data_IF_373167693178
#
_entry.id   IF_373167693178
#
_cell.length_a   1.000
_cell.length_b   1.000
_cell.length_c   1.000
_cell.angle_alpha   90.00
_cell.angle_beta   90.00
_cell.angle_gamma   90.00
#
_symmetry.space_group_name_H-M   'P 1'
#
loop_
_entity.id
_entity.type
_entity.pdbx_description
1 polymer ?
#
# COMPACT_ATOMS: atom_id res chain seq x y z
N UNK A 1 7.79 -21.26 18.61
CA UNK A 1 8.05 -21.76 17.33
C UNK A 1 9.67 -20.80 17.17
N UNK A 2 11.16 -21.56 17.09
CA UNK A 2 12.17 -20.74 17.04
C UNK A 2 12.37 -20.43 15.80
N UNK A 3 12.11 -18.95 15.39
CA UNK A 3 12.61 -18.16 13.59
C UNK A 3 14.32 -18.99 13.67
N UNK A 4 14.31 -20.07 12.77
CA UNK A 4 15.22 -20.35 12.23
C UNK A 4 16.33 -19.73 11.42
N UNK A 5 17.27 -18.30 12.34
CA UNK A 5 17.88 -17.49 11.65
C UNK A 5 19.06 -18.26 10.79
N UNK A 6 18.74 -18.63 9.59
CA UNK A 6 20.07 -19.53 8.96
C UNK A 6 20.02 -18.71 7.58
N UNK A 7 21.48 -18.52 7.52
CA UNK A 7 21.89 -18.10 6.09
C UNK A 7 21.32 -18.46 4.78
N UNK A 8 20.91 -17.49 4.09
CA UNK A 8 19.89 -18.14 2.85
C UNK A 8 21.30 -18.41 1.90
N UNK A 9 20.81 -19.44 0.61
CA UNK A 9 21.63 -19.36 -0.20
C UNK A 9 21.88 -18.32 -1.14
N UNK A 10 20.26 -17.53 -1.51
CA UNK A 10 20.60 -16.32 -2.04
C UNK A 10 19.18 -15.04 -1.87
N UNK A 11 19.40 -14.16 -2.92
CA UNK A 11 18.82 -12.99 -2.45
C UNK A 11 16.74 -13.83 -2.54
N UNK A 12 16.84 -14.64 -3.31
CA UNK A 12 14.93 -14.41 -3.65
C UNK A 12 14.21 -15.71 -2.39
N UNK A 13 15.90 -16.45 -1.61
CA UNK A 13 14.65 -16.74 -0.52
C UNK A 13 14.58 -16.17 0.42
N UNK A 14 15.08 -14.48 0.68
CA UNK A 14 14.98 -13.51 1.75
C UNK A 14 13.20 -13.04 1.27
N UNK A 15 12.83 -13.07 -0.22
CA UNK A 15 11.82 -12.35 -0.23
C UNK A 15 10.41 -13.42 0.69
N UNK A 16 9.50 -12.09 0.99
CA UNK A 16 8.32 -12.37 1.75
C UNK A 16 8.39 -12.90 3.23
N UNK A 17 7.79 -13.38 4.47
CA UNK A 17 7.32 -13.42 5.19
C UNK A 17 6.99 -11.75 5.95
N UNK A 18 6.96 -11.20 5.11
CA UNK A 18 6.97 -9.28 5.52
C UNK A 18 6.17 -9.60 6.70
N UNK A 19 6.27 -8.72 7.70
CA UNK A 19 5.18 -8.43 8.58
C UNK A 19 4.02 -7.39 8.46
N UNK A 20 3.33 -7.25 8.81
CA UNK A 20 1.87 -6.92 8.97
C UNK A 20 1.66 -6.12 10.73
N UNK A 21 1.49 -4.92 10.51
CA UNK A 21 1.04 -4.17 12.02
C UNK A 21 -0.29 -3.65 11.80
N UNK A 22 -1.14 -3.14 13.29
CA UNK A 22 -2.23 -2.24 12.78
C UNK A 22 -1.69 -0.83 13.39
N UNK A 23 -1.88 0.04 12.62
CA UNK A 23 -1.74 0.81 13.02
C UNK A 23 -3.17 2.16 14.33
N UNK A 24 -2.40 2.63 15.58
CA UNK A 24 -3.57 2.50 16.62
C UNK A 24 -4.16 3.84 16.85
N UNK A 25 -2.86 4.70 16.75
CA UNK A 25 -3.41 6.05 17.32
C UNK A 25 -2.80 6.88 16.31
N UNK A 26 -2.33 6.98 15.07
CA UNK A 26 -2.85 7.54 13.75
C UNK A 26 -4.50 7.45 13.29
N UNK A 27 -5.07 6.54 13.44
CA UNK A 27 -6.35 6.38 12.86
C UNK A 27 -7.38 6.67 13.85
N UNK A 28 -7.12 7.42 14.52
CA UNK A 28 -8.21 7.99 15.56
C UNK A 28 -9.23 8.26 14.78
N UNK A 29 -10.96 8.14 14.82
CA UNK A 29 -11.98 8.28 14.58
C UNK A 29 -12.10 7.72 13.03
N UNK A 30 -11.39 6.45 12.48
CA UNK A 30 -11.82 6.01 11.85
C UNK A 30 -12.44 4.85 12.13
N UNK A 31 -13.58 4.65 11.28
CA UNK A 31 -14.83 3.02 11.70
C UNK A 31 -14.32 1.92 11.09
N UNK A 32 -12.89 1.98 10.48
CA UNK A 32 -12.26 0.66 9.89
C UNK A 32 -11.22 0.52 10.67
N UNK A 33 -10.49 -0.89 10.46
CA UNK A 33 -8.83 -1.46 10.87
C UNK A 33 -8.27 -0.91 9.70
N UNK A 34 -6.92 -0.35 10.18
CA UNK A 34 -6.37 -0.11 9.06
C UNK A 34 -4.75 -1.03 9.70
N UNK A 35 -4.28 -1.78 8.95
CA UNK A 35 -2.96 -2.31 9.33
C UNK A 35 -2.24 -2.19 7.83
N UNK A 36 -0.95 -1.85 8.35
CA UNK A 36 -0.07 -1.64 8.04
C UNK A 36 1.12 -2.93 7.20
N UNK A 37 1.07 -3.10 6.23
CA UNK A 37 2.27 -4.02 5.34
C UNK A 37 3.60 -3.48 5.38
N UNK A 38 4.70 -3.87 6.04
CA UNK A 38 6.05 -3.33 5.99
C UNK A 38 7.30 -4.06 4.74
N UNK A 39 6.74 -3.34 3.90
CA UNK A 39 7.68 -3.89 2.58
C UNK A 39 8.86 -3.66 2.35
N UNK A 40 9.41 -2.57 3.28
CA UNK A 40 10.24 -2.28 3.29
C UNK A 40 11.48 -3.02 4.17
N UNK A 41 11.02 -3.83 5.01
CA UNK A 41 11.68 -5.01 5.45
C UNK A 41 11.77 -6.24 4.42
N UNK A 42 11.35 -6.13 2.70
CA UNK A 42 11.95 -6.79 2.05
C UNK A 42 13.32 -6.92 1.19
N UNK A 43 13.81 -7.78 0.51
CA UNK A 43 15.23 -7.42 0.30
C UNK A 43 14.78 -6.88 -1.41
N UNK A 44 15.56 -5.90 -1.61
CA UNK A 44 15.53 -5.25 -2.84
C UNK A 44 14.24 -4.05 -2.89
N UNK A 45 13.41 -4.43 -1.78
CA UNK A 45 12.17 -3.75 -1.52
C UNK A 45 11.15 -3.76 -3.13
N UNK A 46 11.24 -4.64 -3.39
CA UNK A 46 10.94 -5.63 -4.83
C UNK A 46 10.56 -3.72 -5.85
N UNK A 47 10.79 -3.38 -6.92
CA UNK A 47 10.24 -2.26 -6.82
C UNK A 47 9.16 -2.41 -7.90
N UNK A 48 9.34 -3.25 -8.60
CA UNK A 48 9.08 -3.34 -10.23
C UNK A 48 7.88 -4.65 -10.98
N UNK A 49 8.07 -5.28 -10.76
CA UNK A 49 7.40 -6.67 -10.90
C UNK A 49 5.97 -6.89 -10.36
N UNK A 50 4.86 -7.09 -11.22
CA UNK A 50 3.48 -7.86 -10.72
C UNK A 50 3.62 -9.26 -10.65
N UNK A 51 4.63 -9.89 -10.33
CA UNK A 51 4.36 -11.72 -10.65
C UNK A 51 4.88 -11.95 -8.94
N UNK A 52 5.90 -10.97 -8.77
CA UNK A 52 6.44 -10.96 -6.87
C UNK A 52 5.04 -10.96 -6.14
N UNK A 53 4.27 -9.83 -6.16
CA UNK A 53 3.36 -9.39 -5.65
C UNK A 53 1.89 -10.16 -5.40
N UNK A 54 2.16 -11.27 -6.34
CA UNK A 54 0.80 -11.70 -6.49
C UNK A 54 1.23 -13.34 -5.92
N UNK A 55 2.53 -13.55 -5.78
CA UNK A 55 2.88 -14.94 -5.30
C UNK A 55 3.45 -14.47 -3.96
N UNK A 56 3.61 -13.32 -3.30
CA UNK A 56 4.00 -13.55 -1.92
C UNK A 56 3.32 -11.86 -1.47
N UNK A 57 3.35 -11.29 -1.55
CA UNK A 57 2.93 -9.69 -0.99
C UNK A 57 1.13 -9.89 -0.48
N UNK A 58 1.02 -10.28 -1.81
CA UNK A 58 -0.92 -10.80 -1.93
C UNK A 58 -1.38 -12.02 -0.92
N UNK A 59 -0.46 -12.92 -0.96
CA UNK A 59 -1.22 -14.64 -0.27
C UNK A 59 -0.44 -14.05 1.19
N UNK A 60 0.48 -12.90 1.93
CA UNK A 60 0.73 -12.93 2.88
C UNK A 60 -0.18 -12.02 3.54
N UNK A 61 -1.00 -10.58 2.95
CA UNK A 61 -1.88 -9.97 3.45
C UNK A 61 -3.60 -10.81 3.75
N UNK A 62 -3.57 -12.47 2.60
CA UNK A 62 -4.81 -12.89 3.03
C UNK A 62 -4.35 -13.58 4.40
N UNK A 63 -2.80 -14.43 4.31
CA UNK A 63 -3.13 -14.91 5.52
C UNK A 63 -3.04 -14.51 6.50
N UNK A 64 -2.17 -13.34 7.34
CA UNK A 64 -1.71 -12.42 8.30
C UNK A 64 -3.37 -11.77 8.74
N UNK A 65 -4.24 -11.27 7.68
CA UNK A 65 -5.74 -11.00 7.72
C UNK A 65 -6.43 -12.00 7.76
N UNK A 66 -6.41 -13.69 7.45
CA UNK A 66 -7.08 -14.69 7.96
C UNK A 66 -8.20 -14.56 7.17
N UNK A 67 -7.64 -14.35 5.94
CA UNK A 67 -8.87 -13.73 5.26
C UNK A 67 -9.89 -12.83 4.88
N UNK A 68 -9.59 -11.47 6.14
CA UNK A 68 -10.23 -10.72 6.43
C UNK A 68 -10.27 -9.35 5.84
N UNK A 69 -9.14 -9.01 4.96
CA UNK A 69 -9.09 -8.33 4.40
C UNK A 69 -10.20 -7.63 3.64
N UNK A 70 -11.01 -6.30 3.49
CA UNK A 70 -12.07 -5.81 2.81
C UNK A 70 -11.34 -4.98 1.83
N UNK A 71 -10.23 -4.31 1.90
CA UNK A 71 -9.73 -3.28 1.22
C UNK A 71 -8.01 -3.03 0.93
N UNK A 72 -7.92 -3.51 0.08
CA UNK A 72 -6.04 -3.24 -0.01
C UNK A 72 -6.04 -1.23 -0.83
N UNK A 73 -4.85 -0.35 -0.46
CA UNK A 73 -4.74 0.50 -0.57
C UNK A 73 -3.05 0.49 -0.94
N UNK A 74 -2.55 0.92 -2.03
CA UNK A 74 -0.90 1.08 -2.35
C UNK A 74 -1.40 2.25 -3.20
N UNK A 75 0.15 2.98 -3.06
CA UNK A 75 0.69 3.90 -3.83
C UNK A 75 1.12 3.58 -5.34
N UNK A 76 0.69 4.43 -6.18
CA UNK A 76 1.24 4.15 -7.72
C UNK A 76 2.65 4.11 -8.00
N UNK A 77 3.74 3.51 -7.91
CA UNK A 77 5.17 3.91 -8.58
C UNK A 77 4.71 3.35 -10.17
N UNK A 78 5.77 1.99 -10.37
CA UNK A 78 4.97 0.93 -11.38
C UNK A 78 3.91 0.34 -11.89
N UNK A 79 3.17 0.49 -9.98
CA UNK A 79 1.86 -0.26 -10.32
C UNK A 79 2.36 -1.26 -9.94
N UNK A 80 3.35 -2.35 -9.88
CA UNK A 80 3.83 -3.25 -9.54
C UNK A 80 3.10 -4.41 -8.37
N UNK A 81 2.76 -3.53 -7.18
CA UNK A 81 2.02 -3.74 -5.59
C UNK A 81 1.20 -4.25 -5.58
N UNK A 82 0.07 -3.15 -6.20
CA UNK A 82 -1.56 -2.87 -6.42
C UNK A 82 -1.88 -3.90 -8.12
N UNK A 83 -1.20 -3.95 -8.69
CA UNK A 83 -1.60 -4.97 -9.69
C UNK A 83 -1.39 -6.43 -9.26
N UNK A 84 -0.25 -6.93 -8.43
CA UNK A 84 0.24 -8.07 -8.29
C UNK A 84 -0.90 -8.39 -7.05
N UNK A 85 -0.68 -7.77 -5.89
CA UNK A 85 -1.44 -8.11 -4.84
C UNK A 85 -3.13 -7.86 -4.93
N UNK A 86 -3.73 -6.62 -5.82
CA UNK A 86 -5.07 -6.86 -5.75
C UNK A 86 -5.77 -7.90 -6.62
N UNK A 87 -4.74 -8.35 -7.61
CA UNK A 87 -5.32 -9.32 -8.63
C UNK A 87 -5.46 -10.20 -7.94
N UNK A 88 -4.56 -11.01 -7.16
CA UNK A 88 -4.30 -12.30 -5.82
C UNK A 88 -5.88 -12.48 -5.09
N UNK A 89 -6.09 -11.09 -4.43
CA UNK A 89 -6.64 -10.86 -3.53
C UNK A 89 -8.05 -10.98 -4.36
N UNK A 90 -8.68 -10.14 -4.88
CA UNK A 90 -9.71 -10.42 -5.93
C UNK A 90 -9.89 -11.72 -6.43
N UNK A 91 -8.92 -12.44 -6.85
CA UNK A 91 -9.30 -13.95 -7.10
C UNK A 91 -9.67 -14.58 -5.73
N UNK A 92 -9.51 -14.26 -4.65
CA UNK A 92 -9.89 -14.97 -3.62
C UNK A 92 -10.96 -14.49 -2.71
N UNK A 93 -11.07 -13.56 -2.95
CA UNK A 93 -12.42 -12.48 -2.62
C UNK A 93 -12.90 -11.52 -4.04
N UNK A 94 -13.79 -11.43 -4.78
CA UNK A 94 -14.01 -10.06 -6.03
C UNK A 94 -14.72 -8.64 -5.46
N UNK A 95 -14.95 -9.07 -3.99
CA UNK A 95 -15.53 -8.03 -3.36
C UNK A 95 -14.95 -7.44 -2.45
N UNK A 96 -13.59 -7.40 -2.47
CA UNK A 96 -12.51 -6.80 -1.92
C UNK A 96 -11.86 -5.89 -3.12
N UNK A 97 -12.23 -4.52 -2.26
CA UNK A 97 -11.47 -3.12 -2.96
C UNK A 97 -10.09 -2.45 -2.95
N UNK A 98 -9.81 -2.06 -4.11
CA UNK A 98 -8.60 -1.92 -4.70
C UNK A 98 -8.66 -0.67 -5.34
N UNK A 99 -7.54 0.41 -4.32
CA UNK A 99 -7.31 1.68 -3.58
C UNK A 99 -6.13 2.09 -4.29
N UNK A 100 -5.70 2.89 -5.66
CA UNK A 100 -4.71 3.40 -5.93
C UNK A 100 -4.50 4.88 -5.40
N UNK A 101 -3.39 4.80 -4.74
CA UNK A 101 -2.92 6.35 -4.38
C UNK A 101 -1.58 6.66 -5.65
N UNK A 102 -2.15 8.13 -5.88
CA UNK A 102 -1.36 8.95 -6.28
C UNK A 102 -1.12 10.19 -6.04
N UNK A 103 -0.61 11.10 -6.32
CA UNK A 103 0.09 12.48 -5.54
C UNK A 103 -1.11 13.82 -6.60
N UNK A 104 -1.34 14.23 -5.38
CA UNK A 104 -2.62 15.25 -6.14
C UNK A 104 -2.02 16.54 -7.07
N UNK A 105 -0.43 16.75 -7.27
CA UNK A 105 0.51 17.45 -7.79
C UNK A 105 0.41 17.28 -9.28
N UNK A 106 0.35 15.78 -9.55
CA UNK A 106 0.50 14.61 -10.57
C UNK A 106 -0.42 13.47 -10.70
N UNK A 107 -1.47 13.64 -10.02
CA UNK A 107 -2.84 13.11 -10.29
C UNK A 107 -3.22 12.61 -11.99
N UNK A 108 -2.04 12.04 -12.59
CA UNK A 108 -2.24 11.72 -14.34
C UNK A 108 -3.53 10.57 -14.25
N UNK A 109 -3.49 9.65 -13.36
CA UNK A 109 -4.35 8.19 -13.37
C UNK A 109 -5.67 8.98 -13.09
N UNK A 110 -6.30 10.07 -12.85
CA UNK A 110 -7.31 10.38 -12.19
C UNK A 110 -7.15 11.82 -13.70
N UNK A 111 -7.07 11.83 -14.70
CA UNK A 111 -7.08 12.58 -16.27
C UNK A 111 -6.44 13.70 -15.45
N UNK A 112 -5.81 13.96 -14.28
CA UNK A 112 -4.70 15.51 -14.72
C UNK A 112 -3.78 15.38 -15.76
N UNK A 113 -3.12 16.63 -15.98
CA UNK A 113 -1.56 16.90 -16.48
C UNK A 113 -0.31 16.25 -15.35
N UNK A 114 0.71 15.77 -16.38
CA UNK A 114 1.72 15.23 -15.00
C UNK A 114 2.34 16.76 -14.94
N UNK A 115 2.33 17.63 -13.81
CA UNK A 115 3.17 18.26 -13.54
C UNK A 115 4.78 18.00 -13.41
N UNK A 116 5.80 18.71 -14.66
CA UNK A 116 7.17 18.05 -13.85
C UNK A 116 7.89 18.74 -13.03
N UNK A 117 7.97 17.32 -12.56
CA UNK A 117 9.04 18.22 -10.83
C UNK A 117 8.66 18.21 -9.49
N UNK A 118 6.86 18.23 -9.75
CA UNK A 118 6.47 19.35 -8.70
C UNK A 118 5.42 18.45 -7.30
N UNK A 119 6.13 17.42 -7.38
CA UNK A 119 5.62 16.53 -5.66
C UNK A 119 6.54 15.98 -5.13
N UNK A 120 6.67 15.86 -3.73
CA UNK A 120 7.64 15.75 -3.02
C UNK A 120 7.44 14.04 -2.85
N UNK A 121 6.36 13.16 -2.76
CA UNK A 121 6.00 11.91 -2.82
C UNK A 121 6.74 11.24 -3.33
N UNK A 122 8.36 10.47 -2.78
CA UNK A 122 9.35 9.51 -3.62
C UNK A 122 8.60 8.61 -3.88
N UNK A 123 8.90 7.89 -4.92
CA UNK A 123 8.47 6.22 -5.19
C UNK A 123 7.31 6.01 -6.02
N UNK A 124 6.24 7.35 -6.03
CA UNK A 124 4.69 6.97 -6.60
C UNK A 124 4.71 8.57 -7.69
N UNK A 125 3.68 8.17 -8.32
CA UNK A 125 3.36 9.78 -9.15
C UNK A 125 4.39 10.10 -10.52
N UNK A 126 4.35 8.62 -11.12
CA UNK A 126 5.42 8.78 -12.09
C UNK A 126 5.14 9.69 -13.37
N UNK A 127 4.22 10.36 -13.28
CA UNK A 127 3.68 11.52 -14.20
C UNK A 127 3.05 10.64 -15.93
N UNK A 128 2.72 9.16 -15.41
CA UNK A 128 2.45 8.80 -16.86
C UNK A 128 1.85 7.16 -16.05
N UNK A 129 0.67 6.91 -17.11
CA UNK A 129 0.37 5.52 -17.19
C UNK A 129 1.25 4.55 -17.17
N UNK A 130 1.60 3.51 -16.16
CA UNK A 130 3.15 2.62 -16.60
C UNK A 130 1.98 1.17 -16.79
N UNK A 131 2.57 1.03 -17.93
CA UNK A 131 2.08 -0.33 -18.75
C UNK A 131 1.91 -1.59 -17.78
N UNK A 132 2.88 -1.38 -16.73
CA UNK A 132 2.84 -2.49 -15.33
C UNK A 132 1.52 -2.70 -14.65
N UNK A 133 0.62 -1.49 -14.46
CA UNK A 133 -0.43 -0.98 -13.49
C UNK A 133 -2.01 -1.39 -14.88
N UNK A 134 -2.14 -2.44 -13.77
CA UNK A 134 -3.84 -2.70 -14.62
C UNK A 134 -4.99 -2.07 -14.05
N UNK A 135 -5.35 -1.57 -14.84
CA UNK A 135 -6.52 -0.11 -13.94
C UNK A 135 -7.56 -0.86 -13.83
N UNK A 136 -8.21 -1.90 -14.55
CA UNK A 136 -9.09 -2.31 -14.64
C UNK A 136 -9.35 -2.82 -12.94
N UNK A 137 -8.54 -3.15 -12.28
CA UNK A 137 -8.38 -3.76 -11.03
C UNK A 137 -8.60 -2.85 -9.94
N UNK A 138 -8.55 -1.34 -10.21
CA UNK A 138 -8.79 -0.29 -9.52
C UNK A 138 -10.26 0.44 -9.21
N UNK A 139 -11.02 0.13 -7.74
CA UNK A 139 -12.36 0.54 -7.97
C UNK A 139 -12.44 1.51 -8.07
N UNK A 140 -11.21 2.68 -7.09
CA UNK A 140 -10.90 4.46 -7.33
C UNK A 140 -9.37 4.44 -7.03
N UNK A 141 -9.34 5.94 -7.29
CA UNK A 141 -7.69 6.52 -7.16
C UNK A 141 -8.12 7.34 -6.10
N UNK A 142 -7.48 7.40 -4.82
CA UNK A 142 -7.04 8.50 -3.79
C UNK A 142 -6.35 9.53 -4.33
N UNK A 143 -6.16 10.79 -4.44
CA UNK A 143 -5.41 11.94 -4.22
C UNK A 143 -4.99 12.46 -3.10
N UNK A 144 -3.80 11.98 -2.88
CA UNK A 144 -2.85 12.39 -1.44
C UNK A 144 -2.19 13.79 -1.80
N UNK A 145 -1.95 14.65 -0.80
CA UNK A 145 -0.94 15.92 -1.33
C UNK A 145 0.17 15.25 -0.55
N UNK A 146 1.66 15.99 -1.11
CA UNK A 146 2.28 16.06 -0.73
C UNK A 146 2.55 16.55 1.09
N UNK A 147 1.86 17.24 1.27
CA UNK A 147 2.31 18.37 2.34
C UNK A 147 1.09 16.86 3.68
N UNK A 148 -0.36 16.41 3.25
CA UNK A 148 -0.39 15.59 3.90
C UNK A 148 0.34 13.95 3.89
N UNK A 149 0.79 13.70 2.70
CA UNK A 149 1.57 12.32 3.01
C UNK A 149 3.02 12.59 4.02
N UNK A 150 3.77 13.94 4.46
CA UNK A 150 4.81 14.34 5.09
C UNK A 150 4.32 14.54 6.29
N UNK A 151 3.17 14.71 7.16
CA UNK A 151 2.69 15.02 8.36
C UNK A 151 2.02 13.94 8.43
N UNK A 152 1.64 12.72 7.60
CA UNK A 152 1.26 11.64 8.26
C UNK A 152 2.21 10.53 8.38
N UNK A 153 3.36 11.00 7.22
CA UNK A 153 4.90 9.94 7.61
C UNK A 153 5.37 10.41 9.08
N UNK A 154 5.23 12.22 9.31
CA UNK A 154 5.69 12.25 10.92
C UNK A 154 5.10 11.61 11.96
N UNK A 155 4.04 11.62 11.63
CA UNK A 155 2.74 11.51 12.39
C UNK A 155 2.81 9.40 13.32
N UNK A 156 3.41 8.73 11.62
CA UNK A 156 3.79 7.42 12.19
C UNK A 156 5.25 7.13 12.88
N UNK A 157 5.67 8.23 12.23
CA UNK A 157 6.99 8.12 13.33
C UNK A 157 6.78 7.86 14.87
N UNK A 158 5.85 9.31 15.35
CA UNK A 158 6.00 10.01 16.43
C UNK A 158 4.88 8.72 17.34
N UNK A 159 3.95 8.49 17.02
CA UNK A 159 2.50 7.85 17.09
C UNK A 159 2.79 6.40 17.16
N UNK A 160 3.09 5.60 16.21
CA UNK A 160 3.16 4.12 15.95
C UNK A 160 4.38 3.84 16.17
N UNK A 161 5.56 4.19 16.39
CA UNK A 161 6.97 3.99 16.05
C UNK A 161 7.77 3.85 14.72
N UNK A 162 6.84 4.16 13.85
CA UNK A 162 7.20 3.57 12.56
C UNK A 162 7.87 4.56 11.67
N UNK A 163 9.25 4.24 11.63
CA UNK A 163 10.12 4.85 10.70
C UNK A 163 10.15 5.05 9.00
N UNK A 164 8.79 5.87 8.63
CA UNK A 164 8.74 5.32 7.11
C UNK A 164 8.60 6.87 6.29
N UNK A 165 8.99 6.34 5.11
CA UNK A 165 9.19 7.19 3.85
C UNK A 165 8.12 7.64 3.46
N UNK A 166 7.99 9.26 2.39
CA UNK A 166 6.44 9.54 2.21
C UNK A 166 5.58 9.21 1.66
N UNK A 167 6.27 8.18 0.39
CA UNK A 167 5.21 7.26 -0.11
C UNK A 167 4.20 6.42 0.92
N UNK A 168 4.90 5.74 2.24
CA UNK A 168 4.04 5.47 3.32
C UNK A 168 3.36 6.19 3.56
N UNK A 169 3.52 7.27 3.98
CA UNK A 169 2.76 8.67 4.82
C UNK A 169 1.42 8.70 3.74
N UNK A 170 1.59 8.75 2.38
CA UNK A 170 0.62 8.91 1.34
C UNK A 170 -0.01 7.41 1.46
N UNK A 171 0.29 6.63 1.68
CA UNK A 171 -0.78 5.12 1.65
C UNK A 171 -1.75 5.44 3.13
N UNK A 172 -0.71 5.81 3.93
CA UNK A 172 -1.72 5.49 5.19
C UNK A 172 -2.83 6.63 5.10
N UNK A 173 -2.22 7.83 4.89
CA UNK A 173 -3.20 9.09 4.69
C UNK A 173 -4.74 8.53 3.99
N UNK A 174 -4.43 7.98 2.57
CA UNK A 174 -5.46 7.35 2.13
C UNK A 174 -6.38 6.45 2.68
N UNK A 175 -5.66 5.62 3.55
CA UNK A 175 -6.06 4.21 4.23
C UNK A 175 -7.07 4.71 5.10
N UNK A 176 -6.71 6.02 5.93
CA UNK A 176 -7.26 7.14 7.24
C UNK A 176 -8.68 7.49 6.71
N UNK A 177 -8.18 7.98 5.42
CA UNK A 177 -9.78 8.96 4.40
C UNK A 177 -10.46 8.19 4.00
N UNK A 178 -10.49 6.63 4.00
CA UNK A 178 -11.08 5.22 3.81
C UNK A 178 -11.66 5.02 4.98
N UNK A 179 -10.83 4.94 6.30
CA UNK A 179 -11.19 4.44 7.16
C UNK A 179 -12.58 5.06 7.84
N UNK A 180 -12.10 6.58 7.60
CA UNK A 180 -13.69 7.59 8.03
C UNK A 180 -14.79 7.47 7.42
N UNK A 181 -14.69 6.61 6.16
CA UNK A 181 -16.13 6.33 5.61
C UNK A 181 -17.07 5.57 6.27
N UNK A 182 -18.19 6.12 6.26
CA UNK A 182 -19.33 5.91 7.00
C UNK A 182 -19.28 3.82 6.61
N UNK A 183 -19.45 3.43 5.11
CA UNK A 183 -19.55 1.77 4.40
C UNK A 183 -18.51 1.46 4.70
N UNK A 184 -17.10 1.91 5.13
CA UNK A 184 -16.00 0.82 5.89
C UNK A 184 -16.07 0.73 7.59
N UNK A 185 -17.36 1.10 7.90
CA UNK A 185 -17.37 0.33 9.72
C UNK A 185 -17.12 -0.78 9.67
N UNK A 186 -16.15 -1.21 10.36
CA UNK A 186 -15.83 -3.10 10.99
C UNK A 186 -14.88 -3.22 10.00
N UNK A 187 -14.71 -2.79 9.27
CA UNK A 187 -13.83 -3.11 8.02
C UNK A 187 -12.46 -3.41 7.92
N UNK A 188 -11.65 -4.25 7.63
CA UNK A 188 -10.07 -4.40 7.47
C UNK A 188 -9.58 -3.70 6.30
N UNK A 189 -8.62 -2.46 6.51
CA UNK A 189 -7.86 -2.02 5.25
C UNK A 189 -6.46 -2.45 5.39
N UNK A 190 -5.89 -2.74 4.19
CA UNK A 190 -4.44 -3.32 4.33
C UNK A 190 -3.60 -1.97 3.48
#
# INVERSE_FOLDING_TARGET
MEMQCTIKNNVTELIGNTPMVYLNKVVEGCVAQIAAKLESMEPCSSVKDRYIHYETTGPEIWRDSRGKVDALVAGIGTGGTITGAGKFLKEKNPEIKVYGVEPVESAVLSGGQPVKGMHLIQGIGAGIVPDVLDVNLLDEIIQVSSEEAIETAKQLALKEGLLVGISSGAAAAAAIKLGKRPENTGKLIA
#
